data_IF_286563871327
#
_entry.id   IF_286563871327
#
_cell.length_a   1.000
_cell.length_b   1.000
_cell.length_c   1.000
_cell.angle_alpha   90.00
_cell.angle_beta   90.00
_cell.angle_gamma   90.00
#
_symmetry.space_group_name_H-M   'P 1'
#
loop_
_entity.id
_entity.type
_entity.pdbx_description
1 polymer ?
#
# COMPACT_ATOMS: atom_id res chain seq x y z
N UNK A 1 22.90 -16.15 -8.67
CA UNK A 1 21.94 -16.75 -9.45
C UNK A 1 21.30 -15.37 -8.93
N UNK A 2 20.87 -15.14 -10.49
CA UNK A 2 20.20 -13.67 -10.46
C UNK A 2 19.31 -14.10 -10.99
N UNK A 3 17.88 -12.64 -10.44
CA UNK A 3 16.44 -13.17 -10.12
C UNK A 3 15.73 -11.74 -10.59
N UNK A 4 14.85 -11.80 -11.63
CA UNK A 4 14.09 -10.08 -12.09
C UNK A 4 12.93 -10.14 -11.35
N UNK A 5 12.72 -9.49 -11.17
CA UNK A 5 10.75 -9.24 -10.54
C UNK A 5 10.30 -7.91 -11.03
N UNK A 6 9.29 -8.49 -11.68
CA UNK A 6 8.30 -7.37 -12.49
C UNK A 6 6.98 -6.84 -11.73
N UNK A 7 6.85 -5.87 -11.42
CA UNK A 7 5.74 -5.79 -10.68
C UNK A 7 5.56 -3.92 -11.03
N UNK A 8 5.54 -3.20 -11.79
CA UNK A 8 5.57 -2.05 -12.06
C UNK A 8 5.10 -1.27 -11.25
N UNK A 9 3.63 -1.60 -10.92
CA UNK A 9 2.48 -0.80 -10.42
C UNK A 9 1.18 -1.46 -10.37
N UNK A 10 0.08 -1.02 -9.57
CA UNK A 10 0.26 0.39 -8.91
C UNK A 10 0.79 0.11 -7.47
N UNK A 11 0.67 0.85 -6.41
CA UNK A 11 1.72 0.81 -5.33
C UNK A 11 0.96 -0.26 -4.02
N UNK A 12 -0.33 -0.51 -4.49
CA UNK A 12 -1.07 -1.66 -3.69
C UNK A 12 -0.47 -2.64 -4.12
N UNK A 13 -0.58 -2.91 -5.65
CA UNK A 13 -0.24 -4.70 -6.20
C UNK A 13 1.32 -4.49 -5.80
N UNK A 14 2.53 -3.60 -5.41
CA UNK A 14 3.59 -3.61 -5.34
C UNK A 14 3.84 -4.03 -4.05
N UNK A 15 2.98 -3.67 -3.07
CA UNK A 15 3.31 -3.65 -1.53
C UNK A 15 3.01 -5.28 -1.50
N UNK A 16 1.84 -5.44 -2.27
CA UNK A 16 1.29 -6.84 -2.30
C UNK A 16 2.33 -8.02 -2.70
N UNK A 17 2.82 -8.07 -3.52
CA UNK A 17 4.24 -8.76 -4.28
C UNK A 17 5.47 -8.23 -3.68
N UNK A 18 5.24 -7.74 -2.27
CA UNK A 18 6.87 -7.63 -1.40
C UNK A 18 6.64 -8.86 -0.28
N UNK A 19 6.08 -9.81 -0.66
CA UNK A 19 5.85 -11.15 0.34
C UNK A 19 7.49 -12.25 -0.46
N UNK A 20 7.19 -12.18 -2.03
CA UNK A 20 7.77 -13.14 -3.07
C UNK A 20 8.83 -12.77 -3.01
N UNK A 21 9.42 -11.25 -2.72
CA UNK A 21 10.28 -10.44 -2.41
C UNK A 21 11.32 -11.48 -1.03
N UNK A 22 10.90 -10.95 -0.15
CA UNK A 22 11.31 -11.98 0.60
C UNK A 22 11.56 -13.50 0.86
N UNK A 23 10.61 -14.20 0.79
CA UNK A 23 10.86 -15.17 0.67
C UNK A 23 12.10 -15.81 -0.34
N UNK A 24 12.14 -15.21 -1.68
CA UNK A 24 12.80 -15.66 -1.92
C UNK A 24 14.56 -15.28 -1.80
N UNK A 25 14.84 -14.23 -1.28
CA UNK A 25 15.70 -13.73 -0.36
C UNK A 25 15.96 -14.84 0.95
N UNK A 26 15.35 -14.98 1.83
CA UNK A 26 15.46 -16.06 2.71
C UNK A 26 15.55 -17.39 2.11
N UNK A 27 15.22 -17.87 1.34
CA UNK A 27 15.51 -19.29 0.84
C UNK A 27 16.55 -19.11 -0.09
N UNK A 28 16.69 -18.35 -0.78
CA UNK A 28 17.88 -17.93 -1.54
C UNK A 28 19.17 -16.42 -1.42
N UNK A 29 19.57 -17.06 -0.08
CA UNK A 29 20.19 -15.74 0.32
C UNK A 29 21.46 -15.01 -0.61
N UNK A 30 22.29 -15.83 -1.16
CA UNK A 30 23.45 -15.64 -2.14
C UNK A 30 22.33 -15.16 -3.42
N UNK A 31 20.90 -15.03 -3.83
CA UNK A 31 20.61 -14.65 -4.95
C UNK A 31 20.78 -12.91 -5.10
N UNK A 32 21.17 -12.51 -6.27
CA UNK A 32 21.13 -11.28 -6.56
C UNK A 32 19.60 -10.43 -7.12
N UNK A 33 18.58 -10.31 -6.38
CA UNK A 33 17.79 -9.78 -6.74
C UNK A 33 17.25 -8.32 -7.24
N UNK A 34 16.91 -8.67 -8.48
CA UNK A 34 16.24 -7.03 -8.93
C UNK A 34 15.02 -6.78 -9.45
N UNK A 35 14.17 -5.40 -9.41
CA UNK A 35 13.01 -5.25 -8.69
C UNK A 35 12.67 -4.15 -10.08
N UNK A 36 11.93 -4.95 -11.40
CA UNK A 36 11.49 -3.73 -12.35
C UNK A 36 10.33 -2.61 -12.19
N UNK A 37 10.08 -1.84 -11.85
CA UNK A 37 9.14 -0.80 -11.46
C UNK A 37 9.48 0.37 -11.87
N UNK A 38 7.80 1.38 -11.66
CA UNK A 38 7.43 2.37 -12.53
C UNK A 38 8.31 2.99 -11.80
N UNK A 39 8.68 4.37 -12.31
CA UNK A 39 10.34 5.47 -11.64
C UNK A 39 9.14 6.06 -10.49
N UNK A 40 7.83 6.36 -11.04
CA UNK A 40 7.05 6.93 -9.19
C UNK A 40 6.86 5.86 -7.92
N UNK A 41 7.26 4.87 -8.46
CA UNK A 41 7.14 4.33 -7.13
C UNK A 41 8.43 3.36 -6.75
N UNK A 42 9.12 3.52 -7.43
CA UNK A 42 10.75 2.77 -7.05
C UNK A 42 11.41 3.31 -5.61
N UNK A 43 10.94 4.72 -5.10
CA UNK A 43 11.69 5.03 -4.06
C UNK A 43 10.95 4.32 -2.86
N UNK A 44 9.67 3.18 -3.35
CA UNK A 44 9.58 2.42 -2.13
C UNK A 44 10.44 1.66 -1.68
N UNK A 45 11.20 1.18 -2.83
CA UNK A 45 11.79 -0.14 -3.42
C UNK A 45 13.64 0.62 -2.72
N UNK A 46 13.72 1.24 -3.19
CA UNK A 46 15.14 1.90 -3.30
C UNK A 46 15.78 1.66 -1.96
N UNK A 47 17.09 1.34 -1.75
CA UNK A 47 17.48 1.18 0.09
C UNK A 47 17.02 -0.10 0.59
N UNK A 48 16.14 -1.24 -0.31
CA UNK A 48 15.94 -2.28 0.17
C UNK A 48 16.95 -3.50 0.76
N UNK A 49 16.95 -3.96 1.86
CA UNK A 49 18.35 -4.93 2.29
C UNK A 49 18.17 -6.46 1.37
N UNK A 50 17.16 -6.35 0.77
CA UNK A 50 16.94 -7.82 0.40
C UNK A 50 16.42 -7.57 -1.30
N UNK A 51 16.45 -6.88 -1.59
CA UNK A 51 17.10 -6.04 -3.48
C UNK A 51 18.97 -5.73 -3.52
N UNK A 52 19.10 -6.32 -5.00
CA UNK A 52 20.67 -5.57 -5.36
C UNK A 52 20.82 -4.53 -6.74
N UNK A 53 19.39 -4.55 -6.84
CA UNK A 53 19.07 -3.29 -7.50
C UNK A 53 17.71 -2.95 -8.11
N UNK A 54 16.96 -1.62 -8.18
CA UNK A 54 15.87 -1.29 -8.56
C UNK A 54 16.10 -0.97 -10.13
N UNK A 55 15.08 -1.47 -11.16
CA UNK A 55 15.57 -1.04 -12.69
C UNK A 55 14.11 -0.28 -13.02
N UNK A 56 14.09 1.01 -13.17
CA UNK A 56 13.63 1.94 -13.23
C UNK A 56 12.49 1.69 -14.72
N UNK A 57 11.00 1.77 -14.86
CA UNK A 57 10.61 1.59 -16.02
C UNK A 57 9.60 3.17 -16.02
N UNK A 58 10.08 4.19 -16.97
CA UNK A 58 10.20 5.43 -17.56
C UNK A 58 8.61 5.19 -18.23
N UNK A 59 7.51 4.68 -17.66
CA UNK A 59 6.17 4.44 -18.33
C UNK A 59 5.81 5.93 -19.09
N UNK A 60 5.87 6.64 -18.66
CA UNK A 60 5.37 8.42 -19.72
C UNK A 60 6.36 8.38 -20.45
N UNK A 61 7.56 8.28 -20.26
CA UNK A 61 8.80 9.07 -21.21
C UNK A 61 9.11 7.62 -22.05
N UNK A 62 8.32 6.91 -22.04
CA UNK A 62 8.84 5.82 -23.27
C UNK A 62 7.53 5.77 -23.86
N UNK A 63 6.41 6.36 -23.61
CA UNK A 63 5.11 6.39 -24.61
C UNK A 63 5.44 7.55 -26.14
N UNK A 64 6.60 8.15 -25.82
CA UNK A 64 7.44 9.03 -26.76
C UNK A 64 8.08 8.35 -27.51
N UNK A 65 8.13 8.07 -29.07
CA UNK A 65 9.24 7.37 -29.54
C UNK A 65 10.17 8.29 -29.81
N UNK A 66 10.51 9.41 -29.28
CA UNK A 66 12.06 9.68 -29.37
C UNK A 66 12.51 9.35 -28.03
N UNK A 67 12.34 9.04 -26.90
CA UNK A 67 12.59 7.87 -26.02
C UNK A 67 13.15 6.44 -26.23
N UNK A 68 12.43 6.14 -27.30
CA UNK A 68 12.83 4.68 -27.43
C UNK A 68 14.45 4.25 -27.33
N UNK A 69 15.24 4.96 -27.80
CA UNK A 69 17.04 4.78 -27.35
C UNK A 69 16.92 4.56 -25.66
N UNK A 70 16.26 5.14 -24.38
CA UNK A 70 16.70 5.50 -23.59
C UNK A 70 16.04 3.40 -23.14
N UNK A 71 14.68 3.21 -23.42
CA UNK A 71 13.92 1.71 -23.45
C UNK A 71 15.18 1.03 -23.60
N UNK A 72 15.63 0.99 -25.10
CA UNK A 72 15.89 0.06 -25.96
C UNK A 72 17.83 -0.01 -25.28
N UNK A 73 18.28 1.18 -24.55
CA UNK A 73 19.28 0.86 -23.26
C UNK A 73 18.93 0.35 -22.04
N UNK A 74 17.38 0.24 -21.60
CA UNK A 74 16.78 -0.39 -20.32
C UNK A 74 17.12 -1.81 -20.99
N UNK A 75 16.62 -2.46 -22.00
CA UNK A 75 16.44 -3.82 -22.64
C UNK A 75 17.77 -4.67 -22.84
N UNK A 76 18.42 -3.37 -23.41
CA UNK A 76 20.27 -4.29 -23.35
C UNK A 76 20.48 -4.24 -22.03
N UNK A 77 20.64 -3.23 -20.90
CA UNK A 77 20.98 -3.90 -19.81
C UNK A 77 20.54 -4.52 -18.97
N UNK A 78 19.09 -5.20 -19.27
CA UNK A 78 18.67 -6.54 -18.55
C UNK A 78 19.18 -7.41 -19.24
N UNK A 79 19.46 -7.38 -20.58
CA UNK A 79 19.93 -9.40 -21.07
C UNK A 79 21.33 -9.19 -20.54
N UNK A 80 22.14 -8.44 -20.45
CA UNK A 80 23.44 -8.11 -20.17
C UNK A 80 23.62 -8.68 -18.81
N UNK A 81 22.60 -8.80 -18.28
CA UNK A 81 22.46 -9.41 -16.52
C UNK A 81 22.16 -10.83 -16.29
N UNK A 82 21.88 -11.77 -17.71
CA UNK A 82 22.07 -13.09 -17.67
C UNK A 82 21.39 -13.47 -16.70
N UNK A 83 19.89 -13.16 -16.63
CA UNK A 83 18.86 -13.38 -15.26
C UNK A 83 19.05 -15.01 -15.14
N UNK A 84 18.90 -15.86 -14.26
CA UNK A 84 18.48 -16.96 -14.22
C UNK A 84 17.09 -17.43 -14.14
N UNK A 85 16.36 -16.35 -13.48
CA UNK A 85 14.51 -16.41 -12.84
C UNK A 85 14.06 -15.26 -13.65
N UNK A 86 13.34 -14.85 -14.16
CA UNK A 86 12.11 -13.49 -14.51
C UNK A 86 11.15 -14.13 -14.25
N UNK A 87 10.58 -12.95 -13.26
CA UNK A 87 9.43 -13.38 -12.74
C UNK A 87 8.15 -12.16 -12.60
N UNK A 88 7.07 -12.37 -13.75
CA UNK A 88 6.04 -11.34 -13.80
C UNK A 88 5.00 -11.56 -13.51
N UNK A 89 4.70 -10.25 -12.44
CA UNK A 89 3.69 -10.81 -11.30
C UNK A 89 2.96 -9.66 -11.85
N UNK A 90 2.56 -8.66 -12.97
CA UNK A 90 2.20 -7.85 -13.72
C UNK A 90 1.10 -8.36 -14.88
N UNK A 91 1.67 -9.65 -15.41
CA UNK A 91 0.84 -10.33 -16.17
C UNK A 91 0.06 -9.04 -17.56
N UNK A 92 0.37 -8.36 -17.58
CA UNK A 92 -0.05 -7.75 -18.62
C UNK A 92 0.61 -7.94 -19.81
N UNK A 93 0.34 -7.60 -20.91
CA UNK A 93 0.92 -7.92 -22.57
C UNK A 93 2.73 -7.09 -22.43
N UNK A 94 2.62 -5.46 -22.24
CA UNK A 94 3.45 -4.85 -21.97
C UNK A 94 4.84 -5.91 -20.92
N UNK A 95 4.19 -5.95 -19.90
CA UNK A 95 5.19 -6.58 -18.77
C UNK A 95 5.97 -8.19 -19.28
N UNK A 96 5.10 -8.55 -19.72
CA UNK A 96 4.92 -9.82 -20.42
C UNK A 96 6.58 -9.64 -21.89
N UNK A 97 6.24 -8.56 -22.04
CA UNK A 97 6.92 -8.28 -23.44
C UNK A 97 8.39 -7.87 -22.84
N UNK A 98 8.40 -7.31 -21.90
CA UNK A 98 9.75 -7.00 -21.15
C UNK A 98 10.17 -8.12 -20.37
N UNK A 99 9.34 -8.91 -19.78
CA UNK A 99 10.06 -10.37 -19.37
C UNK A 99 10.97 -10.68 -20.10
N UNK A 100 10.15 -11.27 -20.90
CA UNK A 100 10.53 -11.60 -22.16
C UNK A 100 11.84 -11.69 -22.94
N UNK A 101 12.04 -9.83 -23.12
CA UNK A 101 12.97 -9.11 -24.02
C UNK A 101 14.27 -9.16 -22.53
N UNK A 102 13.69 -9.21 -21.50
CA UNK A 102 15.24 -9.32 -20.85
C UNK A 102 15.52 -10.71 -20.66
N UNK A 103 15.45 -11.97 -21.38
CA UNK A 103 16.32 -13.49 -21.73
C UNK A 103 16.70 -14.25 -20.66
N UNK A 104 16.24 -14.42 -19.83
CA UNK A 104 16.35 -14.73 -18.46
C UNK A 104 16.18 -16.56 -18.75
N UNK A 105 16.96 -17.23 -18.29
CA UNK A 105 17.03 -18.83 -18.59
C UNK A 105 15.74 -19.20 -18.44
N UNK A 106 15.04 -18.80 -17.46
CA UNK A 106 13.34 -19.43 -16.84
C UNK A 106 12.29 -18.26 -16.69
N UNK A 107 11.50 -18.15 -17.98
CA UNK A 107 10.27 -17.29 -17.33
C UNK A 107 8.87 -17.39 -17.08
N UNK A 108 8.70 -16.75 -15.69
CA UNK A 108 7.75 -17.48 -15.70
C UNK A 108 6.58 -16.42 -14.92
N UNK A 109 5.13 -16.33 -14.56
CA UNK A 109 4.07 -15.07 -15.19
C UNK A 109 2.63 -15.71 -13.91
N UNK A 110 1.50 -15.13 -13.92
CA UNK A 110 0.46 -15.17 -13.96
C UNK A 110 -0.30 -15.63 -14.72
N UNK A 111 -1.24 -16.36 -15.02
CA UNK A 111 -2.01 -16.76 -15.70
C UNK A 111 -3.25 -15.79 -15.58
N UNK A 112 -2.92 -14.57 -16.51
CA UNK A 112 -4.20 -13.68 -16.51
C UNK A 112 -4.44 -13.81 -18.03
N UNK A 113 -6.19 -14.07 -18.57
CA UNK A 113 -6.35 -14.04 -19.91
C UNK A 113 -6.05 -12.88 -20.43
N UNK A 114 -6.48 -11.75 -19.74
CA UNK A 114 -6.63 -10.07 -20.00
C UNK A 114 -6.05 -9.69 -21.15
N UNK A 115 -4.90 -9.33 -21.07
CA UNK A 115 -3.93 -9.28 -22.37
C UNK A 115 -3.17 -10.30 -22.80
N UNK A 116 -3.18 -11.41 -22.83
CA UNK A 116 -2.57 -12.53 -23.27
C UNK A 116 -1.03 -12.64 -23.30
N UNK A 117 -0.34 -11.86 -22.00
CA UNK A 117 0.71 -12.74 -21.50
C UNK A 117 1.47 -13.81 -21.25
N UNK A 118 0.39 -14.53 -20.92
CA UNK A 118 0.62 -15.81 -21.04
C UNK A 118 1.60 -16.82 -22.36
N UNK A 119 1.33 -16.16 -23.16
CA UNK A 119 2.47 -16.66 -24.53
C UNK A 119 4.00 -16.30 -24.77
N UNK A 120 4.24 -15.58 -23.61
CA UNK A 120 5.60 -14.84 -23.30
C UNK A 120 6.45 -15.99 -21.86
N UNK A 121 5.77 -16.61 -21.80
CA UNK A 121 6.16 -17.44 -20.40
C UNK A 121 6.11 -18.98 -21.02
N UNK A 122 7.80 -19.77 -20.32
CA UNK A 122 7.77 -20.94 -20.03
C UNK A 122 6.50 -21.34 -18.75
N UNK A 123 6.35 -21.01 -17.65
CA UNK A 123 5.36 -21.54 -16.72
C UNK A 123 4.20 -20.77 -16.68
N UNK A 124 3.31 -20.61 -16.17
CA UNK A 124 2.41 -20.04 -16.02
C UNK A 124 1.81 -20.29 -14.91
N UNK A 125 1.08 -19.49 -13.90
CA UNK A 125 0.25 -19.93 -12.70
C UNK A 125 -1.24 -19.05 -13.05
N UNK A 126 -1.79 -20.17 -12.74
CA UNK A 126 -3.60 -19.60 -12.41
C UNK A 126 -4.11 -19.07 -11.02
N UNK A 127 -5.09 -18.71 -11.11
CA UNK A 127 -5.76 -17.98 -9.87
C UNK A 127 -6.17 -19.04 -9.53
N UNK A 128 -6.46 -19.36 -8.12
CA UNK A 128 -7.04 -20.82 -7.94
C UNK A 128 -8.31 -20.52 -7.81
N UNK A 129 -9.32 -19.47 -7.48
CA UNK A 129 -10.25 -19.29 -7.66
C UNK A 129 -10.90 -17.50 -7.46
N UNK A 130 -11.99 -17.30 -8.01
CA UNK A 130 -12.36 -15.64 -8.37
C UNK A 130 -11.59 -14.86 -7.59
N UNK A 131 -11.94 -15.99 -5.81
CA UNK A 131 -11.72 -14.86 -4.90
C UNK A 131 -10.56 -15.04 -3.66
N UNK A 132 -9.41 -15.59 -4.83
CA UNK A 132 -7.95 -16.11 -4.16
C UNK A 132 -7.59 -14.64 -4.06
N UNK A 133 -6.99 -14.18 -2.99
CA UNK A 133 -6.33 -12.69 -3.16
C UNK A 133 -4.82 -12.26 -4.04
N UNK A 134 -5.01 -11.37 -4.16
CA UNK A 134 -4.02 -11.00 -4.52
C UNK A 134 -2.51 -11.56 -4.30
N UNK A 135 -2.17 -11.53 -3.05
CA UNK A 135 -0.85 -12.09 -2.18
C UNK A 135 -0.75 -13.05 -2.65
N UNK A 136 -2.03 -14.21 -2.34
CA UNK A 136 -2.02 -15.23 -2.25
C UNK A 136 -1.37 -16.05 -3.82
N UNK A 137 -1.53 -15.05 -4.76
CA UNK A 137 -1.73 -15.75 -6.04
C UNK A 137 -0.49 -15.49 -6.54
N UNK A 138 0.23 -13.82 -6.37
CA UNK A 138 1.54 -13.64 -6.36
C UNK A 138 2.63 -14.89 -5.84
N UNK A 139 2.07 -15.12 -4.33
CA UNK A 139 2.88 -16.19 -4.04
C UNK A 139 2.68 -17.50 -4.31
N UNK A 140 1.76 -17.96 -5.23
CA UNK A 140 1.47 -19.14 -5.73
C UNK A 140 2.71 -19.66 -7.14
N UNK A 141 3.79 -18.80 -7.24
CA UNK A 141 4.69 -18.70 -8.34
C UNK A 141 6.13 -19.32 -7.58
N UNK A 142 6.16 -19.20 -6.56
CA UNK A 142 6.76 -19.64 -5.72
C UNK A 142 7.81 -20.86 -5.60
N UNK A 143 6.38 -21.92 -5.41
CA UNK A 143 6.25 -23.43 -5.40
C UNK A 143 6.58 -23.93 -6.35
N UNK A 144 6.74 -23.14 -7.37
CA UNK A 144 6.53 -23.71 -8.88
C UNK A 144 8.49 -23.69 -9.06
N UNK A 145 9.35 -22.57 -8.47
CA UNK A 145 10.30 -22.28 -8.73
C UNK A 145 11.03 -23.21 -7.21
N UNK A 146 10.09 -24.24 -6.74
CA UNK A 146 11.25 -24.84 -5.37
C UNK A 146 11.36 -23.91 -4.22
N UNK A 147 10.07 -22.58 -4.05
CA UNK A 147 10.64 -21.79 -2.82
C UNK A 147 9.05 -22.24 -1.95
N UNK A 148 9.32 -22.30 -0.62
CA UNK A 148 8.48 -22.72 0.25
C UNK A 148 7.92 -21.20 0.63
N UNK A 149 6.54 -20.99 1.37
CA UNK A 149 5.58 -20.70 1.56
C UNK A 149 5.72 -19.91 3.19
N UNK A 150 5.41 -19.07 3.62
CA UNK A 150 5.41 -19.21 4.94
C UNK A 150 5.42 -17.81 5.49
N UNK A 151 4.46 -17.15 6.55
CA UNK A 151 4.38 -15.63 6.93
C UNK A 151 5.28 -15.26 7.98
N UNK A 152 6.20 -16.11 8.64
CA UNK A 152 7.33 -15.11 9.73
C UNK A 152 8.61 -14.23 8.86
N UNK A 153 7.83 -12.89 8.43
CA UNK A 153 8.74 -12.14 7.88
C UNK A 153 8.17 -10.88 8.38
N UNK A 154 8.85 -9.36 7.92
CA UNK A 154 8.48 -8.44 8.27
C UNK A 154 7.88 -7.96 6.38
N UNK A 155 7.25 -7.33 5.65
CA UNK A 155 6.74 -7.27 4.52
C UNK A 155 7.95 -5.47 4.37
N UNK A 156 7.50 -4.61 4.96
CA UNK A 156 8.18 -3.36 4.33
C UNK A 156 9.54 -3.57 5.57
N UNK A 157 11.15 -2.84 5.25
CA UNK A 157 12.08 -2.85 5.96
C UNK A 157 11.76 -1.09 7.04
N UNK A 158 12.07 -1.26 8.19
CA UNK A 158 12.46 -0.47 9.09
C UNK A 158 13.56 0.65 8.06
N UNK A 159 13.29 2.11 8.03
CA UNK A 159 13.52 3.21 7.74
C UNK A 159 14.25 4.42 8.77
N UNK A 160 15.42 3.92 9.69
CA UNK A 160 15.52 4.64 10.87
C UNK A 160 15.66 5.88 10.65
N UNK A 161 16.70 6.54 9.06
CA UNK A 161 17.18 7.75 8.57
C UNK A 161 15.47 8.72 8.44
N UNK A 162 14.97 7.65 7.35
CA UNK A 162 13.56 8.70 7.08
C UNK A 162 12.76 8.57 7.93
N UNK A 163 12.54 7.92 9.15
CA UNK A 163 11.66 7.96 10.45
C UNK A 163 12.42 9.44 11.00
N UNK A 164 13.50 9.56 11.32
CA UNK A 164 13.97 10.44 12.21
C UNK A 164 13.59 11.94 11.62
N UNK A 165 13.70 12.27 9.99
CA UNK A 165 13.47 13.10 9.29
C UNK A 165 11.94 13.56 9.02
N UNK A 166 11.43 12.49 9.36
CA UNK A 166 9.72 12.50 9.50
C UNK A 166 9.39 13.80 10.90
N UNK A 167 9.83 12.73 11.49
CA UNK A 167 10.05 13.09 13.28
C UNK A 167 10.19 14.82 13.14
N UNK A 168 11.85 15.26 13.29
CA UNK A 168 12.32 15.99 12.79
C UNK A 168 11.40 17.08 11.69
N UNK A 169 11.27 17.07 10.59
CA UNK A 169 10.23 17.66 9.69
C UNK A 169 8.74 18.31 9.85
N UNK A 170 8.37 17.52 10.99
CA UNK A 170 6.80 17.78 11.45
C UNK A 170 6.96 18.09 13.03
N UNK A 171 7.94 18.25 13.58
CA UNK A 171 8.19 18.59 14.98
C UNK A 171 7.29 17.26 16.20
N UNK A 172 7.46 16.33 15.42
CA UNK A 172 7.09 15.21 15.97
C UNK A 172 7.88 14.70 17.00
N UNK A 173 7.32 15.44 18.45
CA UNK A 173 8.25 15.36 19.57
C UNK A 173 8.01 13.39 20.51
N UNK A 174 9.40 12.63 20.16
CA UNK A 174 10.16 11.35 20.10
C UNK A 174 9.62 11.06 22.12
N UNK A 175 8.73 10.17 21.91
CA UNK A 175 8.56 9.73 23.07
C UNK A 175 9.56 8.62 23.41
N UNK A 176 10.85 9.59 23.31
CA UNK A 176 12.02 8.65 24.03
C UNK A 176 12.42 9.60 25.32
N UNK A 177 11.57 8.97 26.56
CA UNK A 177 11.73 9.85 27.86
C UNK A 177 10.31 9.95 28.69
N UNK A 178 9.92 8.72 29.02
CA UNK A 178 9.63 9.14 30.43
C UNK A 178 10.17 9.49 30.96
N UNK A 179 9.90 11.21 31.09
CA UNK A 179 10.34 11.84 32.32
C UNK A 179 9.41 11.83 33.76
N UNK A 180 9.27 10.40 34.34
CA UNK A 180 8.64 10.05 35.26
C UNK A 180 8.50 11.61 37.04
N UNK A 181 7.82 12.55 36.63
CA UNK A 181 7.47 13.29 37.31
C UNK A 181 6.82 12.51 38.27
N UNK A 182 7.23 12.87 39.64
CA UNK A 182 7.23 11.82 40.65
C UNK A 182 6.41 13.26 41.34
N UNK A 183 5.19 12.93 41.24
CA UNK A 183 4.59 14.24 42.34
C UNK A 183 4.40 13.59 43.37
N UNK A 184 4.42 14.21 44.56
CA UNK A 184 3.88 14.20 45.77
C UNK A 184 2.63 13.03 46.06
N UNK A 185 2.91 11.94 46.41
CA UNK A 185 1.44 11.39 46.34
C UNK A 185 1.68 9.82 45.84
N UNK A 186 2.91 9.52 44.84
CA UNK A 186 2.90 8.28 44.47
C UNK A 186 2.15 7.95 43.48
N UNK A 187 1.27 8.29 42.67
CA UNK A 187 0.59 7.99 41.77
C UNK A 187 1.21 8.46 39.88
N UNK A 188 1.93 7.51 39.58
CA UNK A 188 2.31 7.59 38.00
C UNK A 188 1.38 8.09 37.25
N UNK A 189 1.35 9.47 37.39
CA UNK A 189 0.51 10.48 35.71
C UNK A 189 1.52 9.54 34.60
N UNK A 190 1.12 8.78 33.78
CA UNK A 190 2.14 8.86 32.89
C UNK A 190 1.24 9.75 31.61
N UNK A 191 1.97 10.56 31.38
CA UNK A 191 1.79 11.41 29.75
C UNK A 191 1.50 11.02 29.00
N UNK A 192 -0.07 10.92 28.61
CA UNK A 192 -0.46 10.04 27.54
C UNK A 192 0.08 11.03 26.24
N UNK A 193 0.81 10.27 25.46
CA UNK A 193 1.15 10.93 24.12
C UNK A 193 -0.22 10.64 23.56
N UNK A 194 -0.33 11.77 22.80
CA UNK A 194 -1.12 11.92 21.76
C UNK A 194 -1.32 10.81 20.48
N UNK A 195 -1.85 10.30 20.73
CA UNK A 195 -2.80 9.36 19.23
C UNK A 195 -3.02 9.97 18.27
N UNK A 196 -2.50 9.08 17.11
CA UNK A 196 -2.41 9.75 16.14
C UNK A 196 -2.87 8.72 15.01
N UNK A 197 -4.16 9.28 14.32
CA UNK A 197 -5.17 8.76 13.25
C UNK A 197 -4.50 9.85 12.00
N UNK A 198 -4.17 8.24 11.06
CA UNK A 198 -3.89 8.56 9.56
C UNK A 198 -5.46 8.62 9.19
N UNK A 199 -5.71 9.68 8.13
CA UNK A 199 -6.55 9.56 7.15
C UNK A 199 -6.53 9.71 5.68
N UNK A 200 -7.13 8.86 5.06
CA UNK A 200 -6.41 8.61 3.62
C UNK A 200 -7.92 8.72 2.99
N UNK A 201 -8.27 10.34 2.53
CA UNK A 201 -9.55 10.46 2.01
C UNK A 201 -9.64 10.45 0.34
N UNK A 202 -8.29 10.22 0.12
CA UNK A 202 -8.05 10.18 -1.55
C UNK A 202 -8.00 8.59 -2.26
N UNK A 203 -8.60 8.55 -3.59
CA UNK A 203 -8.53 7.42 -4.25
C UNK A 203 -8.36 7.65 -6.01
N UNK A 204 -8.30 6.67 -6.41
CA UNK A 204 -7.91 7.17 -8.38
C UNK A 204 -9.10 6.48 -8.55
N UNK A 205 -10.34 6.08 -7.99
CA UNK A 205 -11.52 5.98 -8.63
C UNK A 205 -12.47 6.96 -7.91
N UNK A 206 -13.12 7.82 -8.51
CA UNK A 206 -14.19 8.71 -7.37
C UNK A 206 -15.23 7.80 -7.18
N UNK A 207 -15.56 6.20 -7.18
CA UNK A 207 -16.39 5.58 -7.04
C UNK A 207 -15.78 4.36 -5.60
N UNK A 208 -14.34 4.83 -5.54
CA UNK A 208 -13.88 4.20 -4.23
C UNK A 208 -13.60 5.90 -3.49
N UNK A 209 -14.35 6.73 -3.31
CA UNK A 209 -13.98 7.58 -2.41
C UNK A 209 -15.14 7.51 -1.65
N UNK A 210 -15.06 7.69 0.04
CA UNK A 210 -16.24 8.13 1.05
C UNK A 210 -16.33 9.40 0.79
N UNK A 211 -17.40 9.94 1.12
CA UNK A 211 -17.46 11.46 0.73
C UNK A 211 -16.81 12.63 1.61
N UNK A 212 -15.92 13.59 1.62
CA UNK A 212 -15.33 14.29 2.15
C UNK A 212 -15.63 14.87 3.25
N UNK A 213 -16.91 15.32 2.95
CA UNK A 213 -17.34 15.84 4.03
C UNK A 213 -18.05 14.91 5.52
N UNK A 214 -17.68 13.73 5.18
CA UNK A 214 -17.94 12.05 5.89
C UNK A 214 -16.65 12.06 6.83
N UNK A 215 -15.59 12.13 6.09
CA UNK A 215 -14.22 12.39 6.70
C UNK A 215 -14.10 13.39 7.61
N UNK A 216 -14.65 14.51 7.47
CA UNK A 216 -15.00 16.03 8.33
C UNK A 216 -15.33 15.63 9.87
N UNK A 217 -16.61 15.02 9.25
CA UNK A 217 -17.59 15.07 10.54
C UNK A 217 -17.25 13.58 11.19
N UNK A 218 -16.70 12.97 10.44
CA UNK A 218 -15.61 11.72 11.31
C UNK A 218 -14.21 12.34 12.49
N UNK A 219 -13.42 13.64 11.34
CA UNK A 219 -12.54 14.46 12.38
C UNK A 219 -13.33 15.13 13.60
N UNK A 220 -15.14 15.81 13.45
CA UNK A 220 -15.49 16.22 14.15
C UNK A 220 -15.44 15.10 15.61
N UNK A 221 -15.91 14.17 15.46
CA UNK A 221 -16.86 12.87 16.22
C UNK A 221 -15.04 12.77 17.29
N UNK A 222 -14.26 12.26 16.69
CA UNK A 222 -13.03 11.75 17.13
C UNK A 222 -12.62 13.09 17.81
N UNK A 223 -12.25 14.33 17.62
CA UNK A 223 -12.61 15.41 18.56
C UNK A 223 -12.96 15.59 19.91
N UNK A 224 -13.99 15.36 19.45
CA UNK A 224 -15.12 15.40 20.85
C UNK A 224 -15.24 14.51 21.45
N UNK A 225 -14.87 13.07 21.24
CA UNK A 225 -14.72 11.84 22.08
C UNK A 225 -13.60 11.41 22.54
N UNK A 226 -12.56 11.63 21.91
CA UNK A 226 -10.62 11.90 22.01
C UNK A 226 -10.23 12.66 22.19
N UNK A 227 -9.90 13.48 23.35
CA UNK A 227 -9.48 15.23 23.14
C UNK A 227 -7.79 14.93 23.12
N UNK A 228 -7.20 13.70 23.41
CA UNK A 228 -5.97 13.53 22.97
C UNK A 228 -5.13 12.94 21.79
N UNK A 229 -6.17 12.41 20.78
CA UNK A 229 -5.93 12.67 19.70
C UNK A 229 -5.84 14.04 18.89
N UNK A 230 -4.70 13.46 17.65
CA UNK A 230 -4.23 14.00 16.40
C UNK A 230 -4.33 13.28 15.07
N UNK A 231 -4.77 14.15 14.35
CA UNK A 231 -5.15 13.01 12.52
C UNK A 231 -4.60 14.31 11.71
N UNK A 232 -3.64 12.97 10.74
CA UNK A 232 -2.94 13.31 9.90
C UNK A 232 -3.56 13.06 8.59
N UNK A 233 -3.65 13.66 7.74
CA UNK A 233 -4.27 13.27 6.55
C UNK A 233 -3.33 13.11 4.90
N UNK A 234 -3.26 11.92 4.63
CA UNK A 234 -2.23 11.84 3.84
C UNK A 234 -2.80 11.78 2.51
N UNK A 235 -2.10 12.05 1.26
CA UNK A 235 -2.66 12.14 0.24
C UNK A 235 -1.71 12.79 -0.65
N UNK A 236 -2.04 12.74 -2.35
CA UNK A 236 -0.99 13.37 -3.26
C UNK A 236 -1.57 14.60 -3.57
N UNK A 237 -0.91 15.44 -4.62
CA UNK A 237 -0.85 16.55 -4.89
C UNK A 237 -2.52 16.79 -5.32
N UNK A 238 -2.96 16.06 -6.07
CA UNK A 238 -4.81 16.21 -6.19
C UNK A 238 -5.52 15.91 -4.99
N UNK A 239 -5.06 15.41 -3.99
CA UNK A 239 -5.65 14.98 -2.86
C UNK A 239 -5.50 16.79 -1.80
N UNK A 240 -5.04 17.37 -1.90
CA UNK A 240 -4.74 18.83 -1.38
C UNK A 240 -5.85 19.33 -1.10
N UNK A 241 -7.04 19.54 -2.24
CA UNK A 241 -8.40 20.15 -1.49
C UNK A 241 -9.20 19.49 -0.52
N UNK A 242 -8.90 17.98 -0.71
CA UNK A 242 -9.57 17.16 0.42
C UNK A 242 -8.98 17.53 1.95
N UNK A 243 -7.85 17.51 1.61
CA UNK A 243 -7.07 17.29 3.01
C UNK A 243 -7.41 18.54 3.51
N UNK A 244 -7.56 19.88 2.80
CA UNK A 244 -7.37 21.36 3.19
C UNK A 244 -9.29 21.08 3.95
N UNK A 245 -10.51 20.93 3.39
CA UNK A 245 -11.96 20.73 3.57
C UNK A 245 -12.23 19.85 5.24
N UNK A 246 -10.96 18.91 5.20
CA UNK A 246 -10.52 18.24 6.20
C UNK A 246 -9.75 18.53 7.28
N UNK A 247 -8.83 19.41 7.44
CA UNK A 247 -8.45 20.22 8.05
C UNK A 247 -8.93 21.09 8.58
N UNK A 248 -9.50 22.04 8.09
CA UNK A 248 -10.13 23.05 8.67
C UNK A 248 -10.88 22.89 9.52
N UNK A 249 -11.99 21.57 9.58
CA UNK A 249 -12.45 21.08 11.00
C UNK A 249 -12.04 21.07 11.70
N UNK A 250 -10.96 20.86 12.30
CA UNK A 250 -9.79 21.40 13.61
C UNK A 250 -8.53 21.44 13.54
N UNK A 251 -8.35 22.79 13.01
CA UNK A 251 -7.10 23.17 12.25
C UNK A 251 -6.05 22.53 13.96
N UNK A 252 -6.31 22.89 15.01
CA UNK A 252 -5.19 22.72 15.70
C UNK A 252 -5.05 21.38 16.30
N UNK A 253 -5.69 20.29 15.60
CA UNK A 253 -5.67 18.56 15.78
C UNK A 253 -4.95 18.12 14.39
N UNK A 254 -5.18 18.89 13.12
CA UNK A 254 -5.05 17.74 12.12
C UNK A 254 -3.92 18.74 11.40
N UNK A 255 -3.03 17.90 11.15
CA UNK A 255 -1.74 17.97 9.94
C UNK A 255 -1.78 17.50 8.87
N UNK A 256 -2.21 18.35 7.36
CA UNK A 256 -2.85 17.81 6.33
C UNK A 256 -0.95 17.62 5.61
N UNK A 257 -0.91 16.73 5.23
CA UNK A 257 0.29 16.28 4.67
C UNK A 257 -0.20 15.57 3.40
N UNK A 258 -0.93 16.12 2.21
CA UNK A 258 -1.09 15.96 1.24
C UNK A 258 -0.25 16.88 0.10
N UNK A 259 0.17 15.92 -0.43
CA UNK A 259 1.06 16.27 -1.64
C UNK A 259 1.97 16.72 -0.87
N UNK A 260 2.68 16.46 0.25
CA UNK A 260 3.94 17.01 1.16
C UNK A 260 4.89 15.69 1.42
N UNK A 261 4.37 14.84 1.20
CA UNK A 261 4.82 13.39 1.47
C UNK A 261 5.53 12.82 0.50
N UNK A 262 6.95 12.19 0.48
CA UNK A 262 7.49 11.19 -0.11
C UNK A 262 7.02 9.56 -0.25
N UNK A 263 6.91 8.74 -1.10
CA UNK A 263 6.58 7.19 -0.69
C UNK A 263 7.11 6.77 0.67
N UNK A 264 8.50 6.75 0.94
CA UNK A 264 9.10 6.57 2.04
C UNK A 264 8.54 7.02 3.62
N UNK A 265 8.22 8.19 3.21
CA UNK A 265 8.22 9.36 4.08
C UNK A 265 6.67 9.07 4.86
N UNK A 266 5.78 8.47 3.56
CA UNK A 266 4.08 8.10 3.79
C UNK A 266 4.22 6.82 4.53
N UNK A 267 5.14 5.94 4.62
CA UNK A 267 5.24 4.50 5.39
C UNK A 267 5.98 4.63 6.46
N UNK A 268 6.33 5.84 6.80
CA UNK A 268 6.94 5.95 8.70
C UNK A 268 5.52 6.77 8.92
N UNK A 269 5.15 7.62 8.32
CA UNK A 269 3.82 8.38 8.73
C UNK A 269 3.10 7.33 9.35
N UNK A 270 2.59 6.22 8.41
CA UNK A 270 1.82 4.80 8.80
C UNK A 270 2.12 4.33 9.71
N UNK A 271 3.38 3.90 9.79
CA UNK A 271 4.48 3.08 11.04
C UNK A 271 4.07 3.79 12.63
N UNK A 272 4.38 5.42 12.17
CA UNK A 272 3.73 6.02 13.37
C UNK A 272 2.20 5.94 13.78
N UNK A 273 1.41 6.22 12.95
CA UNK A 273 -0.10 6.09 13.47
C UNK A 273 -0.35 4.83 14.04
N UNK A 274 -1.07 5.32 15.40
CA UNK A 274 -1.94 4.15 16.35
C UNK A 274 -3.24 3.17 15.36
N UNK A 275 -3.72 4.28 14.54
CA UNK A 275 -4.97 3.80 13.39
C UNK A 275 -5.03 4.06 12.09
N UNK A 276 -5.53 3.86 10.96
CA UNK A 276 -5.21 4.34 9.99
C UNK A 276 -7.22 4.04 8.92
N UNK A 277 -7.44 5.28 9.03
CA UNK A 277 -9.33 5.34 8.17
C UNK A 277 -8.81 5.40 6.76
N UNK A 278 -9.13 4.36 5.87
CA UNK A 278 -8.64 4.56 4.45
C UNK A 278 -10.25 4.22 3.84
N UNK A 279 -9.91 4.85 2.30
CA UNK A 279 -10.66 3.85 1.11
C UNK A 279 -9.68 3.19 0.54
N UNK A 280 -10.48 2.33 -0.43
CA UNK A 280 -9.79 1.27 -0.97
C UNK A 280 -8.77 1.41 -1.76
N UNK A 281 -7.44 1.96 -1.50
CA UNK A 281 -5.96 2.52 -2.03
C UNK A 281 -4.68 2.29 -1.63
N UNK A 282 -3.69 2.64 -2.66
CA UNK A 282 -2.11 2.01 -2.26
C UNK A 282 -1.43 2.19 -0.45
N UNK A 283 -1.93 3.16 0.20
CA UNK A 283 -1.87 3.29 1.47
C UNK A 283 -2.44 2.53 2.62
N UNK A 284 -3.78 1.87 2.23
CA UNK A 284 -4.53 0.77 2.96
C UNK A 284 -3.52 -0.20 2.56
N UNK A 285 -2.95 -1.02 1.47
CA UNK A 285 -1.89 -2.08 1.76
C UNK A 285 -0.64 -1.97 2.54
N UNK A 286 -0.29 -0.65 2.17
CA UNK A 286 0.54 -0.17 3.33
C UNK A 286 0.53 -0.20 4.56
N UNK A 287 -0.36 -0.04 5.22
CA UNK A 287 -0.79 -0.38 6.42
C UNK A 287 -1.44 -1.62 6.93
N UNK A 288 -1.47 -2.22 6.20
CA UNK A 288 -1.83 -4.03 6.35
C UNK A 288 -0.51 -5.13 6.44
N UNK A 289 0.78 -4.04 4.92
CA UNK A 289 1.64 -4.64 5.70
C UNK A 289 2.50 -4.23 6.80
N UNK A 290 2.42 -3.64 7.52
CA UNK A 290 2.92 -2.60 8.69
C UNK A 290 2.26 -3.53 9.87
N UNK A 291 0.74 -4.29 9.10
CA UNK A 291 -0.15 -4.89 10.33
C UNK A 291 -0.61 -3.45 11.70
N UNK A 292 -0.69 -2.72 11.38
CA UNK A 292 -1.17 -1.67 11.71
C UNK A 292 -2.83 -1.57 11.92
N UNK A 293 -3.65 -1.41 12.76
CA UNK A 293 -4.84 -1.70 13.33
C UNK A 293 -5.32 0.01 11.99
N UNK A 294 -6.41 -0.57 11.07
CA UNK A 294 -7.03 0.18 10.01
C UNK A 294 -8.78 0.15 10.07
N UNK A 295 -9.24 0.53 9.25
CA UNK A 295 -10.72 0.85 9.26
C UNK A 295 -10.89 0.60 7.70
N UNK A 296 -10.85 0.34 6.49
CA UNK A 296 -11.24 -0.12 5.40
C UNK A 296 -12.23 0.31 5.05
N UNK A 297 -12.58 1.05 3.90
CA UNK A 297 -14.01 1.85 3.34
C UNK A 297 -14.33 1.15 1.84
N UNK A 298 -15.09 0.36 1.43
CA UNK A 298 -15.05 -0.41 0.59
C UNK A 298 -16.38 -0.59 -0.26
N UNK A 299 -16.23 0.03 -1.52
CA UNK A 299 -17.57 0.18 -2.32
C UNK A 299 -17.90 -0.75 -2.97
N UNK A 300 -17.12 -0.31 -4.75
CA UNK A 300 -17.34 -1.30 -5.69
C UNK A 300 -16.42 -2.28 -5.98
N UNK A 301 -15.58 -2.80 -5.03
CA UNK A 301 -14.55 -3.32 -5.37
C UNK A 301 -14.77 -4.91 -4.15
N UNK A 302 -13.74 -5.83 -4.31
CA UNK A 302 -14.18 -7.00 -3.87
C UNK A 302 -12.82 -7.43 -2.89
N UNK A 303 -13.25 -6.98 -1.62
CA UNK A 303 -12.15 -7.24 -0.66
C UNK A 303 -11.34 -8.25 -0.32
N UNK A 304 -12.17 -9.77 -1.11
CA UNK A 304 -11.48 -10.95 -0.36
C UNK A 304 -10.40 -11.13 -1.70
N UNK A 305 -10.43 -10.11 -2.80
CA UNK A 305 -9.46 -10.01 -3.74
C UNK A 305 -8.22 -9.20 -3.80
N UNK A 306 -8.43 -8.66 -3.22
CA UNK A 306 -8.06 -7.16 -2.93
C UNK A 306 -8.00 -6.19 -2.02
N UNK A 307 -8.34 -6.19 -1.09
CA UNK A 307 -8.79 -5.76 0.40
C UNK A 307 -6.81 -5.55 1.73
N UNK A 308 -7.09 -5.41 2.43
CA UNK A 308 -5.85 -5.44 3.23
C UNK A 308 -5.88 -6.61 3.71
N UNK A 309 -4.81 -7.47 3.12
CA UNK A 309 -4.27 -8.80 3.45
C UNK A 309 -4.21 -9.24 5.41
N UNK A 310 -4.71 -9.97 5.57
CA UNK A 310 -4.53 -10.10 6.91
C UNK A 310 -5.71 -9.08 7.53
N UNK A 311 -6.59 -8.49 7.24
CA UNK A 311 -7.13 -7.90 8.17
C UNK A 311 -8.24 -7.71 7.07
N UNK A 312 -9.53 -8.19 6.73
CA UNK A 312 -10.94 -8.59 6.29
C UNK A 312 -11.80 -8.02 7.45
N UNK A 313 -11.57 -8.60 8.50
CA UNK A 313 -12.16 -8.27 9.27
C UNK A 313 -12.69 -6.12 10.09
N UNK A 314 -11.25 -5.69 9.18
CA UNK A 314 -11.63 -4.55 9.51
C UNK A 314 -11.93 -3.71 8.04
N UNK A 315 -12.72 -4.71 7.20
CA UNK A 315 -13.54 -3.54 6.28
C UNK A 315 -14.80 -3.36 6.34
N UNK A 316 -14.90 -1.96 6.01
CA UNK A 316 -16.25 -1.69 6.25
C UNK A 316 -17.19 -1.58 5.01
N UNK A 317 -18.08 -2.66 4.69
CA UNK A 317 -19.04 -2.24 3.62
C UNK A 317 -20.35 -2.56 3.44
N UNK A 318 -20.77 -2.01 2.69
CA UNK A 318 -22.52 -2.09 2.57
C UNK A 318 -22.95 -2.78 1.19
N UNK A 319 -23.33 -4.01 1.43
CA UNK A 319 -24.11 -5.09 0.50
C UNK A 319 -25.30 -4.07 -0.19
N UNK A 320 -24.84 -4.10 -1.48
CA UNK A 320 -25.47 -3.67 -2.42
C UNK A 320 -25.71 -4.99 -3.44
N UNK A 321 -27.29 -4.75 -4.47
CA UNK A 321 -27.07 -5.70 -5.55
C UNK A 321 -26.42 -5.75 -6.46
N UNK A 322 -26.06 -4.58 -6.91
CA UNK A 322 -24.70 -4.11 -7.70
C UNK A 322 -23.38 -4.00 -7.01
N UNK A 323 -23.39 -4.28 -6.05
CA UNK A 323 -21.54 -4.68 -5.12
C UNK A 323 -20.99 -6.07 -5.16
N UNK A 324 -19.91 -6.43 -4.92
CA UNK A 324 -19.00 -5.78 -5.84
C UNK A 324 -18.94 -5.13 -7.67
N UNK A 325 -19.41 -3.91 -8.11
CA UNK A 325 -19.00 -3.94 -9.12
C UNK A 325 -17.92 -3.75 -10.49
N UNK A 326 -17.15 -3.75 -9.83
CA UNK A 326 -15.81 -3.22 -10.52
C UNK A 326 -15.28 -1.96 -11.17
N UNK A 327 -16.75 -1.50 -11.44
CA UNK A 327 -16.80 -0.15 -12.32
C UNK A 327 -16.32 1.23 -11.34
N UNK A 328 -15.10 2.47 -12.43
CA UNK A 328 -14.44 3.09 -11.99
C UNK A 328 -15.58 4.67 -12.04
N UNK A 329 -16.62 4.12 -12.92
CA UNK A 329 -17.96 5.33 -12.90
C UNK A 329 -19.47 4.22 -12.19
N UNK A 330 -20.00 5.17 -11.80
CA UNK A 330 -21.01 4.64 -10.90
C UNK A 330 -22.49 4.27 -11.86
N UNK A 331 -23.16 3.43 -11.95
CA UNK A 331 -24.51 3.46 -12.76
C UNK A 331 -26.05 2.55 -11.96
N UNK A 332 -25.47 2.89 -10.33
CA UNK A 332 -26.71 2.56 -9.83
C UNK A 332 -27.37 3.59 -9.84
N UNK A 333 -28.91 3.76 -9.40
CA UNK A 333 -29.91 4.51 -9.09
C UNK A 333 -29.31 5.71 -8.29
N UNK A 334 -28.83 5.77 -7.42
CA UNK A 334 -28.37 5.92 -6.37
C UNK A 334 -26.80 6.76 -6.25
N UNK A 335 -26.15 7.21 -7.11
CA UNK A 335 -24.50 7.37 -7.12
C UNK A 335 -24.45 7.22 -5.82
N UNK A 336 -23.13 6.29 -6.10
CA UNK A 336 -21.67 5.97 -5.15
C UNK A 336 -22.29 5.52 -3.59
N UNK A 337 -23.80 4.96 -3.63
CA UNK A 337 -24.73 4.69 -2.49
C UNK A 337 -23.67 3.41 -1.52
N UNK A 338 -22.98 2.84 -2.35
CA UNK A 338 -21.96 1.62 -1.59
C UNK A 338 -21.60 2.34 -0.60
N UNK A 339 -20.75 3.36 -0.47
CA UNK A 339 -19.93 4.55 0.14
C UNK A 339 -20.74 5.67 1.33
N UNK A 340 -21.81 6.17 0.64
CA UNK A 340 -22.69 7.25 1.02
C UNK A 340 -23.79 6.70 2.26
N UNK A 341 -23.81 5.41 2.17
CA UNK A 341 -24.85 4.74 2.95
C UNK A 341 -24.05 4.26 4.98
N UNK A 342 -22.67 4.36 4.41
CA UNK A 342 -21.94 4.34 5.79
C UNK A 342 -21.32 5.68 5.81
N UNK A 343 -22.33 5.87 7.29
CA UNK A 343 -22.64 6.75 7.67
C UNK A 343 -21.52 7.44 8.30
N UNK A 344 -20.98 8.57 8.93
CA UNK A 344 -19.96 9.07 9.74
C UNK A 344 -20.07 8.26 11.19
N UNK A 345 -20.75 8.19 11.63
CA UNK A 345 -21.37 7.49 13.27
C UNK A 345 -20.81 5.97 13.09
N UNK A 346 -21.00 5.13 11.90
CA UNK A 346 -21.10 3.66 12.04
C UNK A 346 -19.53 3.76 11.52
N UNK A 347 -18.19 4.48 10.87
CA UNK A 347 -17.56 4.56 10.72
C UNK A 347 -16.50 4.81 12.16
N UNK A 348 -16.99 5.98 12.70
CA UNK A 348 -16.84 6.41 13.84
C UNK A 348 -16.39 5.16 14.90
N UNK A 349 -17.72 4.77 15.31
CA UNK A 349 -18.42 3.46 15.84
C UNK A 349 -17.32 2.14 15.61
N UNK A 350 -16.84 2.24 15.04
CA UNK A 350 -15.90 1.20 14.18
C UNK A 350 -14.40 1.61 14.68
N UNK A 351 -13.95 2.70 14.54
CA UNK A 351 -12.92 3.13 14.72
C UNK A 351 -12.49 3.42 16.52
N UNK A 352 -13.57 3.83 16.78
CA UNK A 352 -13.79 3.75 18.32
C UNK A 352 -13.28 2.31 18.90
N UNK A 353 -14.44 1.35 18.42
CA UNK A 353 -13.78 -0.27 18.52
C UNK A 353 -12.04 -0.39 18.82
N UNK A 354 -11.41 -0.13 17.57
CA UNK A 354 -10.23 -0.46 17.33
C UNK A 354 -9.44 0.17 18.26
N UNK A 355 -9.82 1.58 18.81
CA UNK A 355 -8.66 3.05 19.35
C UNK A 355 -8.99 2.00 21.17
N UNK A 356 -9.72 1.52 21.33
CA UNK A 356 -10.17 0.51 22.88
C UNK A 356 -9.54 -0.16 22.82
N UNK A 357 -8.84 -1.48 21.85
CA UNK A 357 -8.33 -2.47 22.18
C UNK A 357 -7.20 -1.97 22.38
N UNK A 358 -6.13 -2.51 23.44
CA UNK A 358 -4.83 -2.67 23.41
C UNK A 358 -3.77 -3.02 21.96
N UNK A 359 -3.29 -2.47 21.96
CA UNK A 359 -1.78 -2.78 20.93
C UNK A 359 -1.38 -4.53 21.15
N UNK A 360 -1.75 -4.86 20.47
CA UNK A 360 -1.25 -6.10 20.63
C UNK A 360 0.39 -6.58 20.45
#
# INVERSE_FOLDING_TARGET
MKILILKPSSLGDVVQAVPVLRLLKRHLPASEIYWWIDSQLAPLLEGDPDLTGVVRFERRRWSSPLRWPEMLRSVRWLRAQHFDWVIDLQCLMRSGAFAWLANGKFLIGLDEPREGARGFYDAAVRRASYHTHAVDWYLAVLPRLGVPVHWNFPWLPERPVVAAEVKRKWQIESSVGVQALVCPGGTLKRELQPRWIALQPGARWLTKRWPVDYFAELVRLLAKNFPDTRVTILGNDKDKPLGEIIARTAPERCLDLCGQTSLPEMVEWLRLCDLIVTNDTGPMHVAAALNKPLVALFGPTEPRRTGPYGHLEDVLRIDLPCSPCLKSHCHYEKPNECLKALSPATVFEFTRKKLQKPAA
#
